data_IF_604188531289
#
_entry.id   IF_604188531289
#
_cell.length_a   1.000
_cell.length_b   1.000
_cell.length_c   1.000
_cell.angle_alpha   90.00
_cell.angle_beta   90.00
_cell.angle_gamma   90.00
#
_symmetry.space_group_name_H-M   'P 1'
#
loop_
_entity.id
_entity.type
_entity.pdbx_description
1 polymer ?
#
# COMPACT_ATOMS: atom_id res chain seq x y z
N UNK A 1 4.50 -26.51 11.37
CA UNK A 1 5.20 -26.01 11.30
C UNK A 1 4.19 -25.17 10.54
N UNK A 2 2.97 -25.36 10.15
CA UNK A 2 2.46 -24.09 9.18
C UNK A 2 0.88 -23.63 10.35
N UNK A 3 0.41 -24.00 11.68
CA UNK A 3 -0.06 -24.13 11.98
C UNK A 3 0.84 -22.81 13.14
N UNK A 4 1.90 -23.06 13.48
CA UNK A 4 2.86 -22.08 14.39
C UNK A 4 2.66 -20.81 14.13
N UNK A 5 2.78 -20.57 12.58
CA UNK A 5 2.72 -19.55 11.80
C UNK A 5 1.77 -18.85 11.51
N UNK A 6 0.48 -19.62 11.77
CA UNK A 6 -0.69 -18.90 11.89
C UNK A 6 -1.11 -17.94 13.25
N UNK A 7 -0.64 -19.21 14.20
CA UNK A 7 -0.86 -18.67 15.59
C UNK A 7 -0.15 -16.93 15.96
N UNK A 8 1.32 -16.71 15.15
CA UNK A 8 2.20 -15.63 15.16
C UNK A 8 1.49 -14.26 14.25
N UNK A 9 0.97 -14.86 13.14
CA UNK A 9 0.12 -13.83 12.57
C UNK A 9 -1.17 -13.07 13.39
N UNK A 10 -2.19 -14.27 14.04
CA UNK A 10 -3.05 -13.88 14.42
C UNK A 10 -2.87 -13.08 15.76
N UNK A 11 -1.50 -13.37 16.47
CA UNK A 11 -1.16 -12.59 17.47
C UNK A 11 -0.70 -10.98 17.31
N UNK A 12 -0.08 -10.79 15.82
CA UNK A 12 -0.10 -9.45 15.72
C UNK A 12 -0.98 -8.69 14.97
N UNK A 13 -2.08 -9.65 14.22
CA UNK A 13 -4.33 -9.33 13.83
C UNK A 13 -4.45 -8.78 15.31
N UNK A 14 -4.34 -9.56 16.11
CA UNK A 14 -5.44 -9.42 17.75
C UNK A 14 -4.80 -8.02 17.89
N UNK A 15 -3.10 -7.79 18.17
CA UNK A 15 -2.67 -7.28 19.07
C UNK A 15 -3.05 -5.55 18.37
N UNK A 16 -2.81 -5.48 17.01
CA UNK A 16 -2.84 -4.46 15.80
C UNK A 16 -4.37 -3.72 16.24
N UNK A 17 -5.43 -4.99 16.32
CA UNK A 17 -7.05 -4.52 16.67
C UNK A 17 -6.88 -4.05 17.53
N UNK A 18 -6.39 -4.49 18.66
CA UNK A 18 -7.07 -3.74 19.98
C UNK A 18 -6.79 -2.59 20.32
N UNK A 19 -5.07 -2.23 19.57
CA UNK A 19 -4.85 -0.75 19.62
C UNK A 19 -5.43 -0.12 18.68
N UNK A 20 -6.22 0.00 17.37
CA UNK A 20 -6.91 0.29 16.36
C UNK A 20 -8.44 0.84 17.29
N UNK A 21 -9.05 -0.64 18.55
CA UNK A 21 -10.18 -0.24 18.78
C UNK A 21 -9.90 0.80 19.93
N UNK A 22 -8.85 1.13 20.82
CA UNK A 22 -8.33 1.30 21.84
C UNK A 22 -8.44 2.94 21.86
N UNK A 23 -7.05 2.90 20.56
CA UNK A 23 -7.21 4.35 19.89
C UNK A 23 -7.98 5.27 19.68
N UNK A 24 -9.26 4.36 18.64
CA UNK A 24 -10.21 5.04 18.57
C UNK A 24 -11.40 5.54 19.38
N UNK A 25 -12.11 4.75 20.26
CA UNK A 25 -12.49 5.30 21.46
C UNK A 25 -12.10 6.46 22.37
N UNK A 26 -10.11 6.42 22.56
CA UNK A 26 -9.56 7.22 23.13
C UNK A 26 -10.08 8.86 22.49
N UNK A 27 -9.91 8.59 21.11
CA UNK A 27 -10.20 10.05 20.19
C UNK A 27 -11.04 10.55 19.57
N UNK A 28 -12.58 9.63 19.64
CA UNK A 28 -13.43 9.54 19.65
C UNK A 28 -13.89 11.22 20.20
N UNK A 29 -13.59 10.98 21.89
CA UNK A 29 -14.23 12.22 22.77
C UNK A 29 -13.31 13.42 22.59
N UNK A 30 -12.28 13.89 21.97
CA UNK A 30 -10.99 14.57 21.96
C UNK A 30 -11.04 15.52 21.28
N UNK A 31 -11.38 14.72 20.05
CA UNK A 31 -10.50 15.04 18.58
C UNK A 31 -12.05 14.63 17.12
N UNK A 32 -12.94 14.20 17.49
CA UNK A 32 -14.27 13.89 16.75
C UNK A 32 -14.09 13.31 15.28
N UNK A 33 -14.29 13.51 14.14
CA UNK A 33 -14.12 12.93 12.75
C UNK A 33 -13.39 12.81 12.66
N UNK A 34 -12.35 13.86 12.75
CA UNK A 34 -10.83 14.15 12.35
C UNK A 34 -9.98 13.34 12.74
N UNK A 35 -10.16 13.17 14.07
CA UNK A 35 -9.25 12.74 15.24
C UNK A 35 -9.21 10.94 14.71
N UNK A 36 -10.43 10.65 14.16
CA UNK A 36 -10.62 9.02 14.40
C UNK A 36 -10.01 8.59 13.22
N UNK A 37 -10.25 9.61 12.06
CA UNK A 37 -9.29 9.64 10.90
C UNK A 37 -8.08 9.33 10.59
N UNK A 38 -7.36 10.34 11.39
CA UNK A 38 -5.82 10.26 11.66
C UNK A 38 -5.61 8.84 12.94
N UNK A 39 -5.97 8.19 13.69
CA UNK A 39 -5.76 7.44 14.62
C UNK A 39 -5.93 6.08 13.74
N UNK A 40 -7.24 5.79 12.63
CA UNK A 40 -7.08 5.01 11.41
C UNK A 40 -5.93 4.90 10.67
N UNK A 41 -5.28 6.08 10.30
CA UNK A 41 -4.07 6.23 9.62
C UNK A 41 -2.80 5.56 10.11
N UNK A 42 -2.65 6.56 11.47
CA UNK A 42 -1.54 5.61 12.49
C UNK A 42 -1.23 4.35 12.77
N UNK A 43 -2.60 3.96 12.65
CA UNK A 43 -3.14 1.97 13.45
C UNK A 43 -2.90 1.18 12.19
N UNK A 44 -3.18 1.47 11.41
CA UNK A 44 -3.11 1.06 9.82
C UNK A 44 -1.28 1.10 9.42
N UNK A 45 -0.56 2.12 9.55
CA UNK A 45 0.70 2.21 9.78
C UNK A 45 1.23 1.26 10.79
N UNK A 46 1.22 1.28 11.90
CA UNK A 46 1.54 0.19 12.83
C UNK A 46 1.73 -0.78 12.66
N UNK A 47 0.06 -1.66 12.21
CA UNK A 47 -0.27 -2.74 11.59
C UNK A 47 0.49 -3.52 10.84
N UNK A 48 1.20 -2.33 9.26
CA UNK A 48 1.84 -2.20 8.35
C UNK A 48 3.26 -2.67 8.97
N UNK A 49 3.41 -2.10 9.85
CA UNK A 49 5.06 -2.23 10.11
C UNK A 49 5.17 -3.36 10.77
N UNK A 50 4.02 -4.03 11.64
CA UNK A 50 4.37 -5.15 12.54
C UNK A 50 4.55 -6.36 11.59
N UNK A 51 3.28 -6.58 11.04
CA UNK A 51 3.11 -6.94 9.41
C UNK A 51 4.37 -7.31 8.14
N UNK A 52 4.77 -6.59 8.10
CA UNK A 52 6.17 -6.01 7.30
C UNK A 52 7.32 -6.95 7.92
N UNK A 53 7.69 -6.20 9.91
CA UNK A 53 8.35 -7.01 10.17
C UNK A 53 8.37 -8.27 10.24
N UNK A 54 7.20 -9.23 10.54
CA UNK A 54 7.15 -10.43 10.50
C UNK A 54 7.22 -10.96 9.47
N UNK A 55 6.96 -10.37 8.03
CA UNK A 55 7.10 -11.25 6.62
C UNK A 55 8.82 -11.31 5.95
N UNK A 56 9.36 -10.13 6.84
CA UNK A 56 10.94 -9.64 6.98
C UNK A 56 11.54 -11.24 7.29
N UNK A 57 11.17 -11.29 8.47
CA UNK A 57 11.53 -12.36 9.56
C UNK A 57 11.32 -13.73 9.28
N UNK A 58 10.49 -13.88 7.72
CA UNK A 58 9.92 -15.26 7.30
C UNK A 58 10.27 -15.70 6.02
N UNK A 59 10.31 -14.66 5.41
CA UNK A 59 10.84 -14.57 3.53
C UNK A 59 12.27 -13.81 3.16
N UNK A 60 12.91 -13.26 4.30
CA UNK A 60 14.33 -12.69 3.66
C UNK A 60 13.93 -11.41 3.38
N UNK A 61 15.06 -10.35 2.93
CA UNK A 61 14.75 -9.20 3.17
C UNK A 61 14.36 -8.54 1.65
N UNK A 62 13.02 -8.22 1.29
CA UNK A 62 12.02 -7.75 0.65
C UNK A 62 12.84 -6.30 0.33
N UNK A 63 13.20 -6.27 -0.81
CA UNK A 63 13.77 -4.47 -1.32
C UNK A 63 12.11 -3.72 -1.55
N UNK A 64 11.89 -3.73 -0.18
CA UNK A 64 10.66 -2.77 -0.39
C UNK A 64 10.83 -1.41 -0.71
N UNK A 65 11.76 -0.68 -0.37
CA UNK A 65 12.50 0.58 -0.95
C UNK A 65 12.29 0.59 -2.56
N UNK A 66 13.05 -0.16 -3.17
CA UNK A 66 12.85 -0.47 -4.65
C UNK A 66 11.78 -0.68 -5.21
N UNK A 67 11.39 -0.84 -4.41
CA UNK A 67 9.41 -1.42 -5.29
C UNK A 67 8.74 -0.16 -5.29
N UNK A 68 8.89 0.86 -4.20
CA UNK A 68 8.00 1.93 -4.05
C UNK A 68 8.28 3.18 -3.98
N UNK A 69 9.60 3.18 -4.16
CA UNK A 69 9.81 4.54 -4.76
C UNK A 69 10.07 4.82 -6.29
N UNK A 70 9.74 3.89 -6.65
CA UNK A 70 9.22 4.02 -8.49
C UNK A 70 7.40 4.79 -8.55
N UNK A 71 6.73 3.97 -8.06
CA UNK A 71 4.94 3.95 -8.09
C UNK A 71 5.32 5.43 -7.40
N UNK A 72 5.98 5.04 -5.90
CA UNK A 72 5.77 6.96 -5.43
C UNK A 72 6.26 7.90 -6.21
N UNK A 73 7.04 7.98 -7.16
CA UNK A 73 7.73 8.95 -8.24
C UNK A 73 7.13 9.52 -8.77
N UNK A 74 6.09 8.24 -9.26
CA UNK A 74 4.90 8.70 -10.38
C UNK A 74 4.11 9.09 -9.74
N UNK A 75 3.77 8.88 -8.79
CA UNK A 75 2.20 9.22 -7.75
C UNK A 75 2.29 10.87 -7.66
N UNK A 76 3.57 11.45 -7.01
CA UNK A 76 3.92 12.83 -7.35
C UNK A 76 3.92 13.37 -8.52
N UNK A 77 3.98 12.87 -9.37
CA UNK A 77 4.74 13.83 -10.89
C UNK A 77 3.49 13.52 -11.47
N UNK A 78 2.51 12.90 -11.31
CA UNK A 78 1.01 12.63 -11.41
C UNK A 78 0.31 14.30 -10.78
N UNK A 79 0.56 13.74 -9.16
CA UNK A 79 -0.39 15.12 -8.69
C UNK A 79 0.14 16.20 -9.31
N UNK A 80 0.97 16.79 -9.52
CA UNK A 80 2.28 17.80 -9.92
C UNK A 80 1.26 17.85 -11.38
N UNK A 81 1.49 16.73 -12.00
CA UNK A 81 0.74 17.27 -13.86
C UNK A 81 -0.74 17.79 -13.43
N UNK A 82 -1.62 16.77 -12.43
CA UNK A 82 -2.91 17.28 -12.27
C UNK A 82 -3.24 18.62 -11.57
N UNK A 83 -2.75 18.94 -10.57
CA UNK A 83 -2.25 20.38 -10.44
C UNK A 83 -2.87 21.86 -11.12
N UNK A 84 -1.85 21.21 -12.59
CA UNK A 84 -1.75 22.63 -13.54
C UNK A 84 -2.98 22.49 -14.42
N UNK A 85 -3.99 21.94 -14.33
CA UNK A 85 -5.09 21.25 -15.36
C UNK A 85 -6.35 21.48 -14.27
N UNK A 86 -7.36 22.38 -14.66
CA UNK A 86 -8.63 22.86 -13.77
C UNK A 86 -9.50 22.39 -15.03
N UNK A 87 -9.66 20.64 -15.05
CA UNK A 87 -10.87 20.17 -15.14
C UNK A 87 -11.79 19.23 -14.72
N UNK A 88 -13.08 19.43 -15.30
CA UNK A 88 -14.06 18.64 -14.57
C UNK A 88 -13.72 17.08 -14.18
N UNK A 89 -14.16 17.03 -12.92
CA UNK A 89 -13.38 15.35 -12.31
C UNK A 89 -13.40 14.23 -13.10
N UNK A 90 -14.37 14.03 -14.10
CA UNK A 90 -14.58 12.74 -15.12
C UNK A 90 -13.17 12.92 -15.69
N UNK A 91 -13.20 13.93 -16.62
CA UNK A 91 -11.76 13.36 -17.74
C UNK A 91 -10.53 13.82 -16.79
N UNK A 92 -9.99 14.48 -15.56
CA UNK A 92 -9.17 14.80 -15.12
C UNK A 92 -8.78 13.34 -13.92
N UNK A 93 -9.90 12.26 -13.62
CA UNK A 93 -9.16 11.10 -13.32
C UNK A 93 -9.14 10.00 -14.53
N UNK A 94 -9.42 10.10 -15.43
CA UNK A 94 -8.79 9.66 -16.65
C UNK A 94 -7.34 10.04 -16.96
N UNK A 95 -6.80 10.87 -17.12
CA UNK A 95 -6.05 12.14 -18.12
C UNK A 95 -4.63 11.54 -16.46
N UNK A 96 -5.20 11.94 -15.16
CA UNK A 96 -4.25 11.17 -14.18
C UNK A 96 -4.16 9.97 -14.00
N UNK A 97 -5.17 8.84 -14.42
CA UNK A 97 -4.54 7.49 -14.52
C UNK A 97 -3.84 7.37 -15.55
N UNK A 98 -3.77 8.05 -16.97
CA UNK A 98 -3.02 7.77 -18.17
C UNK A 98 -2.16 8.37 -18.18
N UNK A 99 -1.72 9.20 -16.82
CA UNK A 99 -0.24 10.03 -16.75
C UNK A 99 0.17 8.82 -15.75
N UNK A 100 -0.26 8.12 -14.80
CA UNK A 100 0.20 7.43 -13.93
C UNK A 100 0.78 6.16 -14.42
N UNK A 101 0.31 6.03 -15.45
CA UNK A 101 0.54 4.76 -16.58
C UNK A 101 1.57 4.78 -17.06
N UNK A 102 1.52 5.96 -17.96
CA UNK A 102 2.72 6.24 -18.51
C UNK A 102 3.92 6.35 -18.13
N UNK A 103 3.59 6.84 -16.59
CA UNK A 103 5.05 7.00 -15.85
C UNK A 103 5.28 5.56 -15.20
N UNK A 104 5.08 5.17 -14.91
CA UNK A 104 4.97 3.68 -14.28
C UNK A 104 6.06 3.04 -15.18
N UNK A 105 5.46 2.75 -16.51
CA UNK A 105 6.07 1.86 -18.17
C UNK A 105 7.22 2.95 -18.65
N UNK A 106 7.56 3.93 -18.09
CA UNK A 106 8.72 4.83 -18.17
C UNK A 106 9.59 4.41 -17.26
N UNK A 107 9.21 4.78 -15.74
CA UNK A 107 10.04 4.45 -14.65
C UNK A 107 10.52 2.62 -14.89
N UNK A 108 9.69 1.99 -15.50
CA UNK A 108 10.06 0.58 -15.50
C UNK A 108 9.84 -0.27 -14.27
N UNK A 109 8.80 0.22 -13.68
CA UNK A 109 8.22 -0.16 -12.19
C UNK A 109 7.92 -1.60 -12.16
N UNK A 110 7.49 -2.41 -13.28
CA UNK A 110 7.57 -3.68 -13.71
C UNK A 110 9.17 -4.07 -14.28
N UNK A 111 9.49 -5.14 -13.28
CA UNK A 111 10.89 -5.52 -13.19
C UNK A 111 10.70 -6.69 -14.54
N UNK A 112 11.63 -7.03 -15.36
CA UNK A 112 11.49 -7.95 -16.34
C UNK A 112 11.65 -9.37 -15.72
N UNK A 113 11.48 -9.61 -14.64
CA UNK A 113 11.07 -10.83 -13.77
C UNK A 113 9.55 -10.87 -13.62
N UNK A 114 8.62 -9.87 -13.17
CA UNK A 114 7.24 -9.81 -13.36
C UNK A 114 6.55 -9.89 -14.54
N UNK A 115 7.25 -9.72 -15.73
CA UNK A 115 6.59 -10.30 -16.77
C UNK A 115 7.15 -11.46 -17.22
N UNK A 116 7.44 -11.80 -16.83
CA UNK A 116 7.76 -13.55 -17.20
C UNK A 116 6.69 -14.39 -16.14
N UNK A 117 6.54 -14.04 -14.68
CA UNK A 117 5.81 -14.18 -14.14
C UNK A 117 4.42 -14.24 -14.52
N UNK A 118 3.92 -12.94 -15.00
CA UNK A 118 2.57 -13.10 -15.92
C UNK A 118 2.54 -13.66 -17.12
N UNK A 119 3.84 -13.81 -17.54
CA UNK A 119 3.18 -14.60 -18.59
C UNK A 119 3.49 -16.62 -18.37
N UNK A 120 4.00 -16.59 -17.79
CA UNK A 120 3.80 -18.12 -17.31
C UNK A 120 2.32 -18.55 -16.63
N UNK A 121 2.05 -17.30 -15.64
CA UNK A 121 0.51 -17.89 -15.03
C UNK A 121 -0.47 -17.76 -16.52
N UNK A 122 -0.67 -16.95 -17.27
CA UNK A 122 -1.16 -16.81 -18.89
C UNK A 122 -1.00 -18.10 -19.60
N UNK A 123 -0.05 -18.14 -19.88
CA UNK A 123 0.21 -19.44 -20.35
C UNK A 123 -0.28 -20.97 -19.84
N UNK A 124 -0.13 -21.12 -18.03
CA UNK A 124 -0.56 -22.23 -17.61
C UNK A 124 -2.34 -22.29 -17.81
N UNK A 125 -3.27 -21.50 -18.52
CA UNK A 125 -4.32 -21.40 -18.24
C UNK A 125 -4.80 -21.70 -19.98
N UNK A 126 -4.05 -22.30 -20.57
CA UNK A 126 -3.71 -22.75 -22.40
C UNK A 126 -3.46 -23.75 -22.32
#
# INVERSE_FOLDING_TARGET
MTADRFSEVLKVVLLGSALNIVLNILVIPEWGVIGVAAVAGLTELFLFSMLYNCMNRFSGKIPFFSLIWRPALASVVMGFALKQVSWPLFPLIFAGAGVYLVLLLLLRAFNEHDFQVMRNVLNRTG
#
